data_IF_140128040513
#
_entry.id   IF_140128040513
#
_cell.length_a   1.000
_cell.length_b   1.000
_cell.length_c   1.000
_cell.angle_alpha   90.00
_cell.angle_beta   90.00
_cell.angle_gamma   90.00
#
_symmetry.space_group_name_H-M   'P 1'
#
loop_
_entity.id
_entity.type
_entity.pdbx_description
1 polymer ?
#
# COMPACT_ATOMS: atom_id res chain seq x y z
N UNK A 1 5.16 22.54 8.50
CA UNK A 1 5.37 20.67 8.46
C UNK A 1 6.14 20.19 6.82
N UNK A 2 7.05 19.25 7.39
CA UNK A 2 7.57 18.55 5.85
C UNK A 2 6.88 17.75 4.98
N UNK A 3 6.80 17.36 4.18
CA UNK A 3 5.90 16.26 3.03
C UNK A 3 6.29 15.43 4.47
N UNK A 4 7.60 14.57 4.85
CA UNK A 4 7.61 13.45 5.19
C UNK A 4 6.68 13.46 6.73
N UNK A 5 6.71 14.26 7.40
CA UNK A 5 6.13 14.51 8.46
C UNK A 5 4.32 14.30 8.46
N UNK A 6 4.03 15.06 6.85
CA UNK A 6 2.47 14.56 6.55
C UNK A 6 2.36 14.05 6.18
N UNK A 7 3.08 12.61 6.00
CA UNK A 7 2.91 11.28 4.66
C UNK A 7 2.95 10.75 6.40
N UNK A 8 3.60 10.83 7.65
CA UNK A 8 3.39 9.98 8.75
C UNK A 8 2.20 10.43 9.74
N UNK A 9 1.61 11.31 9.20
CA UNK A 9 0.31 11.86 9.95
C UNK A 9 -0.55 11.70 9.44
N UNK A 10 -0.31 11.25 7.92
CA UNK A 10 -1.64 10.72 7.06
C UNK A 10 -1.85 8.85 7.45
N UNK A 11 -0.40 8.35 8.02
CA UNK A 11 -0.48 6.92 8.15
C UNK A 11 -1.18 6.61 9.76
N UNK A 12 -0.77 7.75 10.99
CA UNK A 12 -1.51 7.86 11.89
C UNK A 12 -3.11 8.15 11.90
N UNK A 13 -3.57 9.19 11.00
CA UNK A 13 -5.24 9.62 10.98
C UNK A 13 -5.79 8.10 10.93
N UNK A 14 -5.45 7.46 9.32
CA UNK A 14 -5.66 6.35 9.11
C UNK A 14 -6.42 5.56 9.81
N UNK A 15 -5.02 4.70 11.10
CA UNK A 15 -5.41 3.85 12.09
C UNK A 15 -6.19 4.46 12.91
N UNK A 16 -6.25 5.90 13.47
CA UNK A 16 -7.64 6.59 14.16
C UNK A 16 -8.55 6.29 13.64
N UNK A 17 -9.03 6.68 12.36
CA UNK A 17 -10.28 6.75 11.67
C UNK A 17 -10.17 5.29 11.68
N UNK A 18 -9.66 4.25 11.40
CA UNK A 18 -9.78 2.23 12.16
C UNK A 18 -10.33 2.20 13.11
N UNK A 19 -9.48 2.84 14.20
CA UNK A 19 -10.34 2.72 15.38
C UNK A 19 -11.47 2.92 16.03
N UNK A 20 -11.28 4.34 15.75
CA UNK A 20 -12.83 5.29 16.23
C UNK A 20 -14.45 4.17 15.03
N UNK A 21 -14.40 3.67 14.44
CA UNK A 21 -14.35 2.92 13.51
C UNK A 21 -15.62 1.85 14.31
N UNK A 22 -14.46 0.90 14.96
CA UNK A 22 -14.31 -0.30 15.84
C UNK A 22 -14.83 0.23 17.09
N UNK A 23 -14.82 1.05 17.78
CA UNK A 23 -15.45 2.27 19.17
C UNK A 23 -17.04 2.01 18.70
N UNK A 24 -17.02 2.99 17.48
CA UNK A 24 -18.53 3.12 17.00
C UNK A 24 -18.96 1.97 17.00
N UNK A 25 -18.91 1.18 16.44
CA UNK A 25 -19.54 -0.18 16.07
C UNK A 25 -19.67 -0.91 17.22
N UNK A 26 -18.97 -0.98 18.02
CA UNK A 26 -18.81 -1.54 19.66
C UNK A 26 -20.04 -0.50 20.57
N UNK A 27 -20.17 0.50 20.72
CA UNK A 27 -21.13 1.09 21.03
C UNK A 27 -22.23 1.79 20.34
N UNK A 28 -22.48 0.73 19.49
CA UNK A 28 -23.67 1.29 17.90
C UNK A 28 -24.96 1.04 18.83
N UNK A 29 -24.86 -0.06 20.23
CA UNK A 29 -26.48 -1.10 20.43
C UNK A 29 -26.12 -1.03 22.01
N UNK A 30 -26.82 -0.68 22.47
CA UNK A 30 -26.90 -1.60 24.28
C UNK A 30 -28.13 -1.82 24.52
N UNK A 31 -28.15 -2.70 26.22
CA UNK A 31 -29.76 -3.05 26.32
C UNK A 31 -30.46 -2.37 27.12
N UNK A 32 -31.29 -2.52 26.98
CA UNK A 32 -32.36 -1.76 27.85
C UNK A 32 -32.13 -1.28 28.90
N UNK A 33 -31.97 0.52 29.43
CA UNK A 33 -31.39 0.44 30.43
C UNK A 33 -29.85 0.58 30.79
N UNK A 34 -29.23 -0.14 29.75
CA UNK A 34 -27.59 0.31 30.02
C UNK A 34 -27.46 1.81 28.98
N UNK A 35 -25.84 2.16 29.37
CA UNK A 35 -25.10 2.96 28.51
C UNK A 35 -24.46 2.40 27.77
N UNK A 36 -23.94 3.45 26.64
CA UNK A 36 -22.78 2.81 25.89
C UNK A 36 -21.41 3.24 27.06
N UNK A 37 -20.15 2.57 26.75
CA UNK A 37 -19.47 2.75 27.43
C UNK A 37 -18.35 3.43 26.85
N UNK A 38 -19.03 4.29 25.60
CA UNK A 38 -18.36 5.75 25.26
C UNK A 38 -19.40 6.19 24.62
N UNK A 39 -19.49 7.67 24.64
CA UNK A 39 -20.33 8.16 23.88
C UNK A 39 -20.33 8.33 22.28
N UNK A 40 -21.40 7.54 22.21
CA UNK A 40 -21.11 7.62 19.99
C UNK A 40 -21.57 9.02 19.24
N UNK A 41 -21.63 9.76 20.17
CA UNK A 41 -22.10 11.81 19.46
C UNK A 41 -20.75 11.64 19.79
N UNK A 42 -19.69 11.96 20.96
CA UNK A 42 -18.75 12.36 20.93
C UNK A 42 -17.21 10.94 20.09
N UNK A 43 -17.71 10.13 19.69
CA UNK A 43 -16.74 9.22 18.93
C UNK A 43 -17.12 10.06 17.91
N UNK A 44 -18.35 10.09 16.84
CA UNK A 44 -18.83 10.75 15.74
C UNK A 44 -17.57 11.80 15.76
N UNK A 45 -18.13 12.64 16.41
CA UNK A 45 -17.53 13.94 16.55
C UNK A 45 -16.16 13.85 16.15
N UNK A 46 -14.92 13.17 16.78
CA UNK A 46 -13.79 12.96 16.85
C UNK A 46 -13.58 12.21 15.28
N UNK A 47 -14.64 11.34 14.69
CA UNK A 47 -14.48 10.57 13.62
C UNK A 47 -14.29 12.05 12.54
N UNK A 48 -15.32 12.55 12.41
CA UNK A 48 -15.18 14.03 11.59
C UNK A 48 -14.15 14.82 11.33
N UNK A 49 -13.67 14.88 12.78
CA UNK A 49 -12.56 15.74 12.75
C UNK A 49 -11.00 15.07 12.25
N UNK A 50 -10.93 13.93 12.68
CA UNK A 50 -9.89 12.85 12.04
C UNK A 50 -10.22 12.88 10.11
N UNK A 51 -11.30 12.60 9.84
CA UNK A 51 -11.32 12.62 8.21
C UNK A 51 -11.34 13.82 7.54
N UNK A 52 -11.60 15.16 8.27
CA UNK A 52 -11.22 16.52 7.70
C UNK A 52 -9.72 16.91 7.24
N UNK A 53 -9.40 16.47 8.80
CA UNK A 53 -7.69 16.49 8.77
C UNK A 53 -7.31 15.72 7.71
N UNK A 54 -7.29 14.17 7.27
CA UNK A 54 -6.72 13.50 6.69
C UNK A 54 -7.25 14.04 5.23
N UNK A 55 -8.21 14.59 4.52
CA UNK A 55 -8.80 15.36 4.07
C UNK A 55 -7.95 16.72 3.25
N UNK A 56 -7.68 17.33 4.08
CA UNK A 56 -6.62 18.76 3.82
C UNK A 56 -5.20 17.85 3.93
N UNK A 57 -4.88 16.66 4.69
CA UNK A 57 -3.18 16.34 4.04
C UNK A 57 -3.23 15.88 2.98
N UNK A 58 -4.34 15.17 2.28
CA UNK A 58 -4.08 14.65 1.03
C UNK A 58 -3.99 15.41 -0.03
N UNK A 59 -5.19 16.31 0.32
CA UNK A 59 -4.68 17.55 -0.95
C UNK A 59 -3.31 18.32 -0.85
N UNK A 60 -2.77 19.04 0.23
CA UNK A 60 -1.89 19.22 0.41
C UNK A 60 -0.49 18.10 0.06
N UNK A 61 -0.25 17.36 0.03
CA UNK A 61 0.72 15.90 0.08
C UNK A 61 0.48 16.21 -1.91
N UNK A 62 -1.00 15.92 -2.55
CA UNK A 62 -0.61 15.96 -4.01
C UNK A 62 -0.26 16.83 -4.42
N UNK A 63 -0.60 18.52 -4.00
CA UNK A 63 -0.28 19.32 -4.48
C UNK A 63 1.13 19.67 -4.59
N UNK A 64 1.68 19.56 -3.10
CA UNK A 64 3.27 19.16 -3.29
C UNK A 64 4.02 18.63 -4.07
N UNK A 65 3.41 17.21 -4.17
CA UNK A 65 3.84 15.90 -4.82
C UNK A 65 3.69 16.63 -6.65
N UNK A 66 2.80 17.31 -7.04
CA UNK A 66 2.94 17.91 -8.24
C UNK A 66 4.08 18.82 -8.76
N UNK A 67 3.65 19.56 -7.77
CA UNK A 67 4.47 21.08 -8.12
C UNK A 67 5.80 20.97 -7.54
N UNK A 68 6.63 20.04 -6.98
CA UNK A 68 8.11 19.70 -6.51
C UNK A 68 8.80 19.24 -7.74
N UNK A 69 9.65 19.87 -8.18
CA UNK A 69 10.67 19.16 -9.21
C UNK A 69 12.06 18.83 -8.85
N UNK A 70 12.56 17.64 -8.91
CA UNK A 70 13.48 16.90 -8.52
C UNK A 70 14.26 16.68 -9.82
N UNK A 71 15.54 16.73 -10.71
CA UNK A 71 16.13 16.49 -11.85
C UNK A 71 15.17 16.11 -13.09
N UNK A 72 14.14 18.07 -13.00
CA UNK A 72 13.68 17.99 -14.21
C UNK A 72 12.19 17.39 -14.17
N UNK A 73 12.04 16.49 -13.11
CA UNK A 73 10.92 15.52 -12.93
C UNK A 73 9.40 15.89 -11.75
N UNK A 74 8.81 15.92 -11.66
CA UNK A 74 7.64 15.92 -10.48
C UNK A 74 7.93 14.97 -9.88
N UNK A 75 8.23 15.01 -8.56
CA UNK A 75 7.62 13.96 -7.44
C UNK A 75 6.95 12.93 -7.91
N UNK A 76 5.68 13.25 -8.49
CA UNK A 76 4.73 12.56 -8.96
C UNK A 76 4.99 11.67 -10.21
N UNK A 77 6.19 11.97 -11.10
CA UNK A 77 6.93 11.25 -12.40
C UNK A 77 7.34 10.48 -11.60
N UNK A 78 8.34 10.67 -10.94
CA UNK A 78 9.76 9.72 -9.85
C UNK A 78 8.51 8.59 -9.39
N UNK A 79 7.39 8.82 -8.58
CA UNK A 79 6.96 8.25 -7.89
C UNK A 79 6.51 6.85 -8.91
N UNK A 80 5.53 7.79 -10.16
CA UNK A 80 5.20 6.81 -11.32
C UNK A 80 6.09 5.64 -11.57
N UNK A 81 7.85 6.16 -11.90
CA UNK A 81 8.70 5.29 -12.54
C UNK A 81 8.91 4.42 -11.20
N UNK A 82 8.86 4.96 -10.18
CA UNK A 82 9.43 4.05 -9.47
C UNK A 82 8.22 3.21 -9.09
N UNK A 83 6.70 3.06 -9.26
CA UNK A 83 5.62 1.69 -9.16
C UNK A 83 5.97 1.08 -10.25
N UNK A 84 6.32 1.62 -11.72
CA UNK A 84 6.65 1.10 -12.53
C UNK A 84 7.74 0.07 -12.19
N UNK A 85 9.17 -0.03 -12.24
CA UNK A 85 10.39 -0.45 -11.79
C UNK A 85 9.96 -1.51 -10.39
N UNK A 86 9.18 -1.13 -9.70
CA UNK A 86 8.87 -2.76 -8.39
C UNK A 86 8.24 -3.52 -9.50
N UNK A 87 6.93 -3.05 -10.30
CA UNK A 87 6.09 -3.74 -10.94
C UNK A 87 7.39 -4.82 -11.97
N UNK A 88 7.84 -4.41 -12.23
CA UNK A 88 8.82 -4.63 -13.38
C UNK A 88 9.68 -5.74 -12.47
N UNK A 89 10.36 -5.31 -11.93
CA UNK A 89 11.44 -6.07 -10.75
C UNK A 89 10.45 -7.40 -10.71
N UNK A 90 9.20 -7.06 -9.61
CA UNK A 90 8.31 -8.09 -9.45
C UNK A 90 8.09 -9.52 -10.54
N UNK A 91 8.09 -8.52 -11.66
CA UNK A 91 7.72 -9.73 -12.84
C UNK A 91 8.38 -10.70 -13.32
N UNK A 92 9.69 -9.94 -13.21
CA UNK A 92 11.09 -10.63 -13.67
C UNK A 92 11.23 -11.62 -12.49
N UNK A 93 11.50 -11.53 -11.46
CA UNK A 93 11.34 -12.33 -10.00
C UNK A 93 10.53 -13.65 -10.34
N UNK A 94 9.35 -13.46 -10.58
CA UNK A 94 8.38 -14.26 -10.16
C UNK A 94 8.44 -15.43 -11.54
N UNK A 95 8.82 -14.70 -12.85
CA UNK A 95 8.92 -15.32 -13.94
C UNK A 95 10.41 -16.08 -14.26
N UNK A 96 11.61 -15.91 -13.28
CA UNK A 96 12.63 -16.37 -13.00
C UNK A 96 12.72 -17.60 -11.90
N UNK A 97 11.53 -17.75 -10.55
CA UNK A 97 11.24 -18.34 -9.72
C UNK A 97 10.65 -19.80 -10.84
N UNK A 98 9.46 -19.25 -11.18
CA UNK A 98 8.83 -20.43 -12.14
C UNK A 98 9.60 -21.38 -13.05
N UNK A 99 10.43 -20.46 -13.92
CA UNK A 99 11.23 -21.02 -14.73
C UNK A 99 12.54 -21.47 -13.99
N UNK A 100 12.95 -21.55 -13.02
CA UNK A 100 13.41 -22.41 -11.77
C UNK A 100 13.13 -23.53 -11.44
N UNK A 101 11.99 -23.53 -11.53
CA UNK A 101 11.08 -24.71 -10.67
C UNK A 101 10.88 -26.26 -11.27
N UNK A 102 11.96 -26.20 -12.66
CA UNK A 102 11.90 -26.87 -13.78
C UNK A 102 12.69 -28.48 -13.11
N UNK A 103 12.42 -28.59 -12.12
CA UNK A 103 12.57 -29.76 -11.13
C UNK A 103 11.24 -30.44 -10.53
N UNK A 104 10.49 -29.87 -10.69
CA UNK A 104 8.98 -30.26 -10.95
C UNK A 104 8.71 -31.72 -12.11
N UNK A 105 9.37 -32.98 -12.00
CA UNK A 105 8.68 -34.48 -12.23
C UNK A 105 7.28 -34.20 -12.12
N UNK A 106 6.59 -34.41 -13.13
CA UNK A 106 5.46 -35.03 -12.87
C UNK A 106 5.05 -35.92 -12.54
N UNK A 107 4.56 -36.15 -11.78
CA UNK A 107 4.09 -37.55 -11.37
C UNK A 107 3.67 -38.55 -12.19
N UNK A 108 4.38 -39.59 -12.87
CA UNK A 108 3.96 -40.39 -13.49
C UNK A 108 3.73 -40.32 -15.15
N UNK A 109 4.75 -39.40 -15.78
CA UNK A 109 4.62 -39.10 -17.34
C UNK A 109 6.32 -38.30 -17.12
N UNK A 110 7.13 -39.56 -18.72
CA UNK A 110 8.44 -38.87 -18.44
C UNK A 110 8.54 -37.61 -19.21
N UNK A 111 7.80 -37.03 -18.85
CA UNK A 111 7.89 -35.51 -19.73
C UNK A 111 8.85 -34.13 -19.28
N UNK A 112 9.78 -34.19 -20.11
CA UNK A 112 10.83 -33.28 -18.86
C UNK A 112 10.10 -31.96 -19.29
N UNK A 113 9.96 -30.86 -18.40
CA UNK A 113 9.60 -29.51 -18.75
C UNK A 113 11.13 -28.48 -19.02
N UNK A 114 10.99 -27.72 -19.98
CA UNK A 114 12.47 -26.62 -19.89
C UNK A 114 11.92 -25.60 -19.93
N UNK A 115 12.82 -24.45 -19.65
CA UNK A 115 12.45 -23.39 -19.31
C UNK A 115 12.43 -22.61 -20.92
N UNK A 116 11.55 -21.57 -21.27
CA UNK A 116 11.42 -20.94 -22.36
C UNK A 116 12.54 -19.81 -22.67
N UNK A 117 12.82 -19.13 -21.09
CA UNK A 117 13.62 -18.21 -21.45
C UNK A 117 14.95 -18.26 -20.55
N UNK A 118 15.91 -17.36 -20.82
CA UNK A 118 17.18 -17.52 -19.94
C UNK A 118 17.10 -17.05 -18.35
N UNK A 119 16.90 -17.68 -17.74
CA UNK A 119 16.70 -17.67 -16.06
C UNK A 119 17.84 -16.64 -15.49
N UNK A 120 19.29 -16.83 -15.86
CA UNK A 120 20.43 -15.94 -15.46
C UNK A 120 20.18 -14.49 -16.11
N UNK A 121 20.45 -14.72 -17.41
CA UNK A 121 19.81 -13.40 -18.07
C UNK A 121 18.98 -12.42 -17.03
N UNK A 122 17.52 -12.88 -17.18
CA UNK A 122 16.37 -12.46 -16.21
C UNK A 122 16.56 -12.14 -14.65
N UNK A 123 17.63 -12.76 -14.40
CA UNK A 123 17.93 -12.41 -13.24
C UNK A 123 18.89 -11.53 -13.13
N UNK A 124 19.66 -11.01 -14.21
CA UNK A 124 21.02 -10.06 -14.69
C UNK A 124 19.97 -8.61 -14.62
N UNK A 125 18.86 -8.88 -15.10
CA UNK A 125 18.15 -7.42 -15.26
C UNK A 125 17.30 -7.32 -14.14
N UNK A 126 16.48 -8.44 -13.48
CA UNK A 126 16.36 -7.88 -12.13
C UNK A 126 17.09 -7.56 -11.42
N UNK A 127 18.19 -7.54 -11.27
CA UNK A 127 19.08 -6.68 -10.52
C UNK A 127 19.65 -5.67 -10.63
N UNK A 128 19.74 -4.67 -11.90
CA UNK A 128 19.61 -3.54 -12.21
C UNK A 128 18.87 -2.83 -12.17
N UNK A 129 17.49 -3.21 -11.98
CA UNK A 129 16.48 -2.62 -11.86
C UNK A 129 15.95 -1.96 -10.29
#
# INVERSE_FOLDING_TARGET
MKLAEALQERADLNKKISDLRGRLNQNSLVQEGEKPNEDPAVLMQELEAAIARLQQLIKDINLTNCATIVEGRSLTQIIAEKEGAIMRLSAYRALADSASAINYRARGSEIKMIATVNVSELQKTADTI
#
